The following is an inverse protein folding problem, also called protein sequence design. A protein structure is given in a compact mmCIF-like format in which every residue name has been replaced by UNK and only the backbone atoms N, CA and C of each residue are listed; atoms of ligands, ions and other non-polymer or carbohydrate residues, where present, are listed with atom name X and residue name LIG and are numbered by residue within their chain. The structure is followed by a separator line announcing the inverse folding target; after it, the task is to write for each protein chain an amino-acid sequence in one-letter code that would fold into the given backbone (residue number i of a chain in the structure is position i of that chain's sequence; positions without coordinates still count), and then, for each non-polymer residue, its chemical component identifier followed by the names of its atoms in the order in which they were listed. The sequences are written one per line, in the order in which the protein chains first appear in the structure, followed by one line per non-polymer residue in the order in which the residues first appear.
data_IF_004409740850
#
_entry.id   IF_004409740850
#
_cell.length_a   1.000
_cell.length_b   1.000
_cell.length_c   1.000
_cell.angle_alpha   90.00
_cell.angle_beta   90.00
_cell.angle_gamma   90.00
#
_symmetry.space_group_name_H-M   'P 1'
#
loop_
_entity.id
_entity.type
_entity.pdbx_description
1 polymer ?
#
# COMPACT_ATOMS: atom_id res chain seq x y z
N UNK A 1 19.30 14.84 32.29
CA UNK A 1 19.61 14.53 31.09
C UNK A 1 19.29 13.12 30.29
N UNK A 2 18.23 12.49 29.90
CA UNK A 2 17.88 11.31 29.64
C UNK A 2 18.99 11.18 28.06
N UNK A 3 19.68 10.66 28.32
CA UNK A 3 20.69 10.13 26.70
C UNK A 3 19.33 9.06 26.11
N UNK A 4 18.73 9.80 24.90
CA UNK A 4 17.84 9.10 24.45
C UNK A 4 19.64 8.16 23.42
N UNK A 5 18.80 6.69 24.17
CA UNK A 5 20.02 5.78 23.00
C UNK A 5 19.16 5.92 21.61
N UNK A 6 18.97 6.02 20.67
CA UNK A 6 19.02 6.00 19.25
C UNK A 6 19.27 4.19 19.25
N UNK A 7 18.38 3.11 19.79
CA UNK A 7 18.95 2.12 19.54
C UNK A 7 18.71 2.11 17.90
N UNK A 8 19.79 1.54 17.03
CA UNK A 8 19.79 1.28 15.70
C UNK A 8 18.24 0.19 15.70
N UNK A 9 17.64 0.63 14.77
CA UNK A 9 16.71 -0.28 14.09
C UNK A 9 16.36 -0.73 12.93
N UNK A 10 17.07 -1.83 12.65
CA UNK A 10 18.01 -1.77 10.80
C UNK A 10 16.22 -2.31 10.52
N UNK A 11 15.07 -2.45 10.64
CA UNK A 11 13.64 -2.32 10.17
C UNK A 11 13.21 -1.23 10.10
N UNK A 12 13.30 -0.33 10.82
CA UNK A 12 12.89 1.07 10.70
C UNK A 12 13.65 1.79 9.63
N UNK A 13 14.87 1.43 9.50
CA UNK A 13 15.97 1.99 8.22
C UNK A 13 15.31 1.21 7.36
N UNK A 14 15.42 0.08 6.82
CA UNK A 14 14.86 -0.17 5.92
C UNK A 14 13.41 0.26 5.27
N UNK A 15 12.18 0.25 6.44
CA UNK A 15 11.03 1.33 6.26
C UNK A 15 11.80 2.26 5.52
N UNK A 16 12.24 3.57 6.34
CA UNK A 16 12.35 4.47 5.69
C UNK A 16 13.11 4.56 4.37
N UNK A 17 14.14 3.76 3.59
CA UNK A 17 14.69 3.63 2.52
C UNK A 17 13.58 2.73 1.67
N UNK A 18 12.46 2.24 2.12
CA UNK A 18 11.71 1.49 1.28
C UNK A 18 10.15 2.32 1.10
N UNK A 19 10.40 4.14 1.74
CA UNK A 19 9.50 4.85 1.89
C UNK A 19 8.03 4.48 2.67
N UNK A 20 8.23 3.87 3.65
CA UNK A 20 7.70 3.32 4.95
C UNK A 20 6.93 2.29 4.26
N UNK A 21 8.09 1.34 3.94
CA UNK A 21 6.96 -0.37 2.83
C UNK A 21 6.24 0.44 1.36
N UNK A 22 5.86 1.48 0.86
CA UNK A 22 5.09 1.36 0.31
C UNK A 22 5.80 0.54 -1.23
N UNK A 23 7.25 1.13 -1.44
CA UNK A 23 7.75 0.11 -2.52
C UNK A 23 8.18 -1.33 -2.64
N UNK A 24 7.27 -1.87 -1.43
CA UNK A 24 7.25 -3.17 -1.04
C UNK A 24 6.29 -4.04 -2.24
N UNK A 25 4.98 -2.94 -2.89
CA UNK A 25 3.78 -3.14 -2.55
C UNK A 25 2.85 -4.16 -1.72
N UNK A 26 1.56 -4.50 -2.41
CA UNK A 26 0.48 -4.95 -1.39
C UNK A 26 0.28 -6.01 -1.93
N UNK A 27 -0.88 -6.50 -1.39
CA UNK A 27 -2.14 -7.95 -1.76
C UNK A 27 -3.05 -6.85 -1.25
N UNK A 28 -3.82 -7.07 -2.56
CA UNK A 28 -5.37 -6.61 -2.31
C UNK A 28 -6.17 -8.06 -1.67
N UNK A 29 -7.25 -7.22 -0.61
CA UNK A 29 -7.40 -8.94 -0.11
C UNK A 29 -9.16 -8.23 0.06
N UNK A 30 -9.77 -9.19 -0.16
CA UNK A 30 -11.57 -9.31 0.57
C UNK A 30 -12.06 -10.01 1.22
N UNK A 31 -12.46 -9.70 1.98
CA UNK A 31 -12.97 -10.87 3.49
C UNK A 31 -11.83 -12.16 3.74
N UNK A 32 -10.49 -11.32 3.79
CA UNK A 32 -9.74 -12.14 4.02
C UNK A 32 -8.95 -12.86 3.03
N UNK A 33 -9.34 -13.04 2.27
CA UNK A 33 -8.78 -13.97 0.54
C UNK A 33 -8.21 -12.88 -0.04
N UNK A 34 -7.00 -13.32 -1.20
CA UNK A 34 -6.31 -12.32 -1.85
C UNK A 34 -6.95 -12.36 -3.19
N UNK A 35 -7.46 -11.53 -3.77
CA UNK A 35 -7.92 -11.02 -5.03
C UNK A 35 -7.21 -10.34 -6.26
N UNK A 36 -6.13 -9.74 -5.54
CA UNK A 36 -5.19 -8.92 -6.43
C UNK A 36 -3.88 -8.68 -5.59
N UNK A 37 -3.38 -7.48 -6.38
CA UNK A 37 -1.94 -7.14 -6.19
C UNK A 37 -1.43 -5.90 -6.46
N UNK A 38 -0.86 -4.71 -5.56
CA UNK A 38 -0.42 -3.86 -6.15
C UNK A 38 1.28 -3.53 -5.94
N UNK A 39 1.88 -3.26 -7.36
CA UNK A 39 3.22 -3.44 -7.66
C UNK A 39 3.71 -2.00 -7.52
N UNK A 40 4.16 -1.61 -7.08
CA UNK A 40 4.70 -0.28 -6.61
C UNK A 40 5.46 0.21 -7.98
N UNK A 41 4.88 1.47 -8.99
CA UNK A 41 5.82 2.01 -10.34
C UNK A 41 6.43 3.31 -9.58
N UNK A 42 5.57 4.41 -8.99
CA UNK A 42 6.50 5.32 -8.61
C UNK A 42 5.60 6.01 -7.54
N UNK A 43 6.44 6.86 -6.93
CA UNK A 43 5.94 8.35 -5.93
C UNK A 43 5.87 9.25 -7.29
N UNK A 44 4.30 9.99 -7.26
CA UNK A 44 3.90 11.23 -7.58
C UNK A 44 4.62 12.24 -6.76
N UNK A 45 5.39 13.07 -7.26
CA UNK A 45 5.66 13.96 -6.55
C UNK A 45 5.02 15.13 -6.38
N UNK A 46 4.27 15.69 -7.06
CA UNK A 46 3.22 16.95 -7.93
C UNK A 46 2.41 16.42 -6.77
N UNK A 47 1.49 15.25 -6.77
CA UNK A 47 0.27 14.85 -5.89
C UNK A 47 0.43 15.12 -4.20
N UNK A 48 1.73 15.07 -3.95
CA UNK A 48 1.94 15.06 -2.26
C UNK A 48 1.05 13.37 -1.63
N UNK A 49 2.28 12.71 -1.45
CA UNK A 49 1.51 11.40 -0.66
C UNK A 49 0.52 10.31 -1.52
N UNK A 50 0.67 10.69 -2.36
CA UNK A 50 0.28 9.29 -3.45
C UNK A 50 1.15 9.06 -3.88
N UNK A 51 1.02 7.72 -4.36
CA UNK A 51 2.16 6.76 -5.02
C UNK A 51 1.30 5.69 -5.98
N UNK A 52 2.34 5.47 -7.05
CA UNK A 52 1.30 4.85 -8.54
C UNK A 52 2.07 3.42 -7.75
N UNK A 53 0.51 2.68 -8.62
CA UNK A 53 0.90 0.92 -8.51
C UNK A 53 -0.07 0.78 -9.96
N UNK A 54 0.73 -0.37 -10.28
CA UNK A 54 0.80 -1.53 -11.25
C UNK A 54 -0.32 -2.27 -10.49
N UNK A 55 -1.99 -2.41 -10.37
CA UNK A 55 -3.33 -3.38 -10.46
C UNK A 55 -3.01 -4.32 -10.88
N UNK A 56 -2.93 -5.79 -10.54
CA UNK A 56 -3.06 -7.10 -11.24
C UNK A 56 -4.56 -8.26 -10.38
N UNK A 57 -5.22 -8.34 -10.62
CA UNK A 57 -6.47 -8.93 -10.38
C UNK A 57 -5.87 -10.78 -9.96
N UNK A 58 -6.48 -11.54 -9.77
CA UNK A 58 -6.24 -13.22 -9.43
C UNK A 58 -7.32 -13.64 -11.39
N UNK A 59 -8.53 -12.82 -11.14
CA UNK A 59 -9.44 -13.35 -11.86
C UNK A 59 -10.23 -12.11 -12.44
N UNK A 60 -10.81 -12.23 -13.30
CA UNK A 60 -11.94 -11.23 -14.16
C UNK A 60 -12.68 -10.35 -12.89
N UNK A 61 -13.58 -11.39 -12.40
CA UNK A 61 -14.39 -11.54 -11.51
C UNK A 61 -14.42 -10.61 -10.33
N UNK A 62 -13.10 -10.27 -9.93
CA UNK A 62 -12.49 -9.75 -8.70
C UNK A 62 -12.46 -8.43 -9.04
N UNK A 63 -12.13 -7.67 -10.35
CA UNK A 63 -11.74 -6.62 -10.54
C UNK A 63 -12.48 -5.26 -9.94
N UNK A 64 -12.17 -4.40 -9.19
CA UNK A 64 -12.77 -3.65 -9.20
C UNK A 64 -12.20 -1.76 -9.87
N UNK A 65 -13.21 -1.35 -10.45
CA UNK A 65 -12.38 0.24 -10.86
C UNK A 65 -13.38 1.02 -10.21
N UNK A 66 -12.03 1.72 -9.52
CA UNK A 66 -12.33 3.39 -9.52
C UNK A 66 -13.18 3.41 -7.85
N UNK A 67 -12.68 4.39 -7.06
CA UNK A 67 -12.68 5.02 -5.74
C UNK A 67 -13.59 4.47 -4.99
N UNK A 68 -14.72 4.91 -5.53
CA UNK A 68 -16.37 4.70 -4.71
C UNK A 68 -16.41 3.04 -4.94
N UNK A 69 -15.53 2.21 -5.58
CA UNK A 69 -16.01 0.38 -5.50
C UNK A 69 -15.15 0.00 -5.00
N UNK A 70 -14.07 0.74 -4.78
CA UNK A 70 -12.72 0.02 -3.70
C UNK A 70 -13.34 -0.02 -2.03
N UNK A 71 -14.24 1.17 -2.10
CA UNK A 71 -14.73 1.28 -0.84
C UNK A 71 -15.89 0.56 -0.33
N UNK A 72 -16.95 0.47 -1.53
CA UNK A 72 -17.85 -0.70 -1.29
C UNK A 72 -17.33 -1.87 -1.08
N UNK A 73 -16.31 -1.87 -1.96
CA UNK A 73 -16.18 -4.08 -1.50
C UNK A 73 -15.10 -4.36 -0.48
N UNK A 74 -15.26 -3.26 0.25
CA UNK A 74 -14.78 -3.70 1.50
C UNK A 74 -12.94 -4.19 1.04
N UNK A 75 -11.89 -3.39 0.75
CA UNK A 75 -11.00 -3.93 0.36
C UNK A 75 -9.99 -3.56 1.35
N UNK A 76 -8.69 -4.49 1.27
CA UNK A 76 -7.66 -3.85 2.72
C UNK A 76 -6.63 -4.93 1.72
N UNK A 77 -5.32 -3.47 2.39
CA UNK A 77 -3.95 -3.85 1.74
C UNK A 77 -3.63 -4.20 2.78
N UNK A 78 -2.89 -5.51 2.88
CA UNK A 78 -1.65 -6.45 2.96
C UNK A 78 -0.32 -6.07 2.39
N UNK A 79 0.58 -5.27 3.62
CA UNK A 79 1.90 -5.08 2.84
C UNK A 79 2.86 -6.51 2.56
N UNK A 80 3.73 -6.22 1.14
CA UNK A 80 4.03 -7.63 1.25
C UNK A 80 5.36 -8.19 1.71
N UNK A 81 6.06 -7.33 2.76
CA UNK A 81 7.25 -7.67 2.96
C UNK A 81 6.69 -7.30 4.74
N UNK A 82 6.41 -6.75 5.16
CA UNK A 82 5.60 -6.59 6.64
C UNK A 82 4.02 -7.13 6.47
N UNK A 83 3.98 -8.45 6.76
CA UNK A 83 3.21 -8.81 6.34
C UNK A 83 2.01 -8.95 7.16
N UNK A 84 2.09 -8.53 8.72
CA UNK A 84 1.25 -8.11 9.48
C UNK A 84 0.33 -6.77 9.54
N UNK A 85 1.23 -6.16 8.81
CA UNK A 85 0.65 -4.28 8.36
C UNK A 85 -0.57 -4.67 7.30
N UNK A 86 -1.82 -4.32 7.87
CA UNK A 86 -3.10 -3.89 6.81
C UNK A 86 -3.24 -2.75 6.59
N UNK A 87 -4.04 -2.07 5.75
CA UNK A 87 -4.19 -0.91 5.59
C UNK A 87 -5.79 -1.32 5.22
N UNK A 88 -6.92 -0.49 5.68
CA UNK A 88 -8.20 -0.45 5.67
C UNK A 88 -8.55 1.04 5.11
N UNK A 89 -8.06 1.85 5.96
CA UNK A 89 -7.81 3.14 5.41
C UNK A 89 -7.43 3.70 4.53
N UNK A 90 -7.52 3.93 3.06
CA UNK A 90 -6.96 3.96 2.45
C UNK A 90 -8.06 5.26 1.26
N UNK A 91 -7.33 6.06 -0.36
CA UNK A 91 -7.55 6.77 -1.10
C UNK A 91 -7.47 6.21 -2.33
N UNK A 92 -7.88 5.82 -3.03
CA UNK A 92 -7.53 5.62 -4.72
C UNK A 92 -7.86 6.45 -5.75
N UNK A 93 -7.45 6.81 -6.92
CA UNK A 93 -7.80 7.07 -8.38
C UNK A 93 -8.14 6.23 -8.58
N UNK A 94 -9.05 6.79 -10.09
CA UNK A 94 -9.50 5.92 -11.31
C UNK A 94 -8.04 4.97 -11.91
N UNK A 95 -8.62 3.51 -12.19
CA UNK A 95 -7.39 2.85 -12.83
C UNK A 95 -7.31 3.10 -14.20
N UNK A 96 -5.95 3.64 -14.73
CA UNK A 96 -5.60 4.23 -16.09
C UNK A 96 -5.96 2.93 -17.10
N UNK A 97 -5.64 3.34 -18.45
CA UNK A 97 -6.16 2.16 -19.22
C UNK A 97 -4.78 1.17 -19.03
N UNK A 98 -3.40 2.10 -18.49
CA UNK A 98 -2.26 0.71 -18.52
C UNK A 98 -2.25 0.25 -17.44
N UNK A 99 -3.76 0.01 -16.57
CA UNK A 99 -3.73 -0.89 -15.51
C UNK A 99 -2.66 -0.31 -13.89
N UNK A 100 -2.64 1.10 -14.12
CA UNK A 100 -2.59 2.15 -12.99
C UNK A 100 -3.10 2.96 -12.21
N UNK A 101 -2.91 2.48 -11.04
CA UNK A 101 -3.42 3.41 -9.59
C UNK A 101 -3.21 4.00 -8.88
N UNK A 102 -3.23 5.23 -8.96
CA UNK A 102 -2.65 5.94 -7.99
C UNK A 102 -3.24 5.87 -6.65
N UNK A 103 -2.95 6.06 -5.42
CA UNK A 103 -3.14 5.46 -3.62
C UNK A 103 -2.59 5.96 -2.69
N UNK A 104 -3.16 6.34 -2.00
CA UNK A 104 -2.77 7.43 -0.83
C UNK A 104 -2.95 6.90 0.45
N UNK A 105 -2.50 6.82 1.66
CA UNK A 105 -2.48 6.65 3.12
C UNK A 105 -2.12 5.12 3.46
N UNK A 106 -1.36 4.49 2.34
CA UNK A 106 -0.58 2.65 2.47
C UNK A 106 0.67 3.09 2.88
N UNK A 107 0.87 3.20 4.06
CA UNK A 107 2.46 3.04 5.06
C UNK A 107 2.37 2.09 6.23
N UNK A 108 3.44 1.58 6.36
CA UNK A 108 3.78 0.72 7.15
C UNK A 108 3.81 2.05 8.71
N UNK A 109 2.81 1.81 9.83
CA UNK A 109 3.17 2.59 10.75
C UNK A 109 4.68 2.34 11.38
N UNK A 110 5.19 3.25 12.05
CA UNK A 110 6.35 3.71 12.55
C UNK A 110 6.37 2.28 13.83
N UNK A 111 5.52 2.22 14.59
CA UNK A 111 5.15 1.08 15.60
C UNK A 111 5.50 -0.32 15.36
N UNK A 112 4.92 -0.28 13.89
CA UNK A 112 5.27 -1.70 13.45
C UNK A 112 6.75 -2.42 12.62
N UNK A 113 7.72 -1.28 12.71
CA UNK A 113 8.99 -1.51 12.45
C UNK A 113 9.59 -2.54 13.37
#
# INVERSE_FOLDING_TARGET
MLKCRTEFDPTRQKAKETDWGRTFGWFVERDGERIGELDYVCWDSRLQFWHDYRVTWRAPEDAVSGPDEWIKAGLTLRNRFYTDVVVTGFMTSNITEGGVISVRGTHVPEERL
#
